data_IF_146950711288
#
_entry.id   IF_146950711288
#
_cell.length_a   1.000
_cell.length_b   1.000
_cell.length_c   1.000
_cell.angle_alpha   90.00
_cell.angle_beta   90.00
_cell.angle_gamma   90.00
#
_symmetry.space_group_name_H-M   'P 1'
#
loop_
_entity.id
_entity.type
_entity.pdbx_description
1 polymer ?
#
# COMPACT_ATOMS: atom_id res chain seq x y z
N UNK A 1 37.08 -20.49 -15.33
CA UNK A 1 37.73 -19.02 -15.51
C UNK A 1 37.20 -18.47 -14.66
N UNK A 2 37.57 -17.10 -13.75
CA UNK A 2 37.14 -16.12 -12.86
C UNK A 2 35.53 -15.67 -13.12
N UNK A 3 35.40 -15.57 -14.40
CA UNK A 3 34.26 -15.16 -14.87
C UNK A 3 33.16 -16.52 -14.86
N UNK A 4 33.40 -17.42 -14.43
CA UNK A 4 32.27 -18.52 -14.62
C UNK A 4 32.39 -18.73 -12.75
N UNK A 5 33.17 -18.89 -11.80
CA UNK A 5 32.80 -18.56 -10.27
C UNK A 5 32.36 -17.15 -9.94
N UNK A 6 32.64 -15.99 -10.32
CA UNK A 6 31.97 -14.83 -10.24
C UNK A 6 30.57 -15.03 -10.50
N UNK A 7 29.97 -15.39 -11.80
CA UNK A 7 28.85 -15.50 -12.40
C UNK A 7 28.27 -16.47 -11.53
N UNK A 8 28.51 -17.62 -10.67
CA UNK A 8 28.16 -18.54 -9.70
C UNK A 8 27.66 -18.07 -8.14
N UNK A 9 28.98 -17.26 -7.87
CA UNK A 9 29.16 -16.58 -6.52
C UNK A 9 28.20 -15.88 -6.36
N UNK A 10 27.92 -14.59 -7.29
CA UNK A 10 27.01 -13.78 -7.99
C UNK A 10 25.65 -14.30 -8.01
N UNK A 11 24.96 -15.49 -8.51
CA UNK A 11 23.62 -16.10 -8.84
C UNK A 11 23.31 -16.75 -7.10
N UNK A 12 24.59 -17.30 -6.24
CA UNK A 12 24.18 -17.66 -5.04
C UNK A 12 23.99 -16.60 -3.76
N UNK A 13 24.58 -15.58 -3.97
CA UNK A 13 24.41 -14.00 -3.30
C UNK A 13 23.14 -13.79 -3.47
N UNK A 14 22.56 -13.66 -5.12
CA UNK A 14 21.57 -12.94 -4.87
C UNK A 14 19.93 -13.78 -4.80
N UNK A 15 20.52 -15.31 -4.88
CA UNK A 15 19.18 -16.45 -4.49
C UNK A 15 19.38 -15.69 -2.70
N UNK A 16 20.64 -16.07 -1.73
CA UNK A 16 20.25 -16.10 -0.52
C UNK A 16 19.90 -14.63 -0.17
N UNK A 17 19.99 -13.55 -1.04
CA UNK A 17 19.61 -12.15 -0.85
C UNK A 17 17.87 -12.21 -0.97
N UNK A 18 17.18 -12.63 -2.22
CA UNK A 18 16.17 -13.31 -2.25
C UNK A 18 15.23 -14.15 -1.41
N UNK A 19 15.93 -15.39 -1.00
CA UNK A 19 14.72 -15.77 0.21
C UNK A 19 15.16 -15.18 1.35
N UNK A 20 16.22 -14.06 2.19
CA UNK A 20 15.87 -13.09 2.85
C UNK A 20 14.49 -12.21 3.13
N UNK A 21 15.07 -11.44 1.50
CA UNK A 21 13.80 -10.70 1.06
C UNK A 21 12.35 -11.62 1.30
N UNK A 22 12.23 -12.70 0.83
CA UNK A 22 11.52 -13.46 1.10
C UNK A 22 10.69 -13.82 2.69
N UNK A 23 11.53 -14.05 3.27
CA UNK A 23 11.51 -14.35 4.71
C UNK A 23 10.80 -12.94 5.60
N UNK A 24 11.58 -11.65 5.22
CA UNK A 24 11.31 -10.91 5.64
C UNK A 24 9.54 -10.21 5.09
N UNK A 25 9.63 -10.27 4.00
CA UNK A 25 7.80 -9.82 3.32
C UNK A 25 6.98 -11.10 4.58
N UNK A 26 7.45 -12.36 4.30
CA UNK A 26 6.87 -13.24 5.21
C UNK A 26 6.65 -12.51 6.88
N UNK A 27 7.29 -12.47 7.45
CA UNK A 27 7.23 -12.10 8.75
C UNK A 27 6.55 -10.45 8.70
N UNK A 28 6.66 -9.38 7.86
CA UNK A 28 6.23 -9.01 7.91
C UNK A 28 4.64 -8.64 7.57
N UNK A 29 4.31 -9.45 6.83
CA UNK A 29 3.05 -10.60 6.35
C UNK A 29 1.94 -10.94 7.56
N UNK A 30 2.97 -11.55 8.79
CA UNK A 30 2.54 -11.99 10.32
C UNK A 30 2.48 -10.95 10.87
N UNK A 31 3.34 -10.07 10.60
CA UNK A 31 3.00 -8.60 11.88
C UNK A 31 2.06 -7.69 11.20
N UNK A 32 2.02 -7.68 10.13
CA UNK A 32 0.43 -7.22 9.87
C UNK A 32 -0.35 -7.61 10.04
N UNK A 33 -0.94 -8.85 10.07
CA UNK A 33 -1.92 -9.69 9.98
C UNK A 33 -2.11 -9.55 11.72
N UNK A 34 -1.30 -9.54 12.41
CA UNK A 34 -1.98 -9.19 14.38
C UNK A 34 -1.84 -7.76 13.85
N UNK A 35 -1.54 -7.02 13.42
CA UNK A 35 -1.77 -5.38 13.84
C UNK A 35 -3.50 -5.31 13.20
N UNK A 36 -3.90 -6.05 12.25
CA UNK A 36 -5.01 -5.80 11.67
C UNK A 36 -5.89 -7.15 12.47
N UNK A 37 -5.69 -7.82 12.92
CA UNK A 37 -6.38 -8.82 13.78
C UNK A 37 -6.82 -7.61 14.99
N UNK A 38 -5.80 -7.06 15.71
CA UNK A 38 -5.90 -5.87 16.74
C UNK A 38 -7.00 -5.10 16.30
N UNK A 39 -6.54 -4.34 15.21
CA UNK A 39 -7.59 -3.51 14.72
C UNK A 39 -9.27 -3.39 13.98
N UNK A 40 -9.41 -5.13 13.76
CA UNK A 40 -10.34 -5.25 14.24
C UNK A 40 -11.18 -5.61 15.16
N UNK A 41 -10.43 -6.19 16.11
CA UNK A 41 -10.84 -6.32 17.42
C UNK A 41 -11.73 -4.89 17.73
N UNK A 42 -10.90 -3.89 17.95
CA UNK A 42 -10.84 -2.71 18.57
C UNK A 42 -12.75 -1.91 17.49
N UNK A 43 -12.62 -2.16 16.09
CA UNK A 43 -13.71 -2.11 15.47
C UNK A 43 -15.11 -2.61 15.99
N UNK A 44 -14.70 -3.99 16.17
CA UNK A 44 -15.91 -5.23 16.64
C UNK A 44 -16.33 -4.74 18.39
N UNK A 45 -15.41 -3.92 19.14
CA UNK A 45 -15.76 -4.45 20.00
C UNK A 45 -16.15 -3.20 20.89
N UNK A 46 -16.08 -2.09 20.93
CA UNK A 46 -16.32 -0.88 21.64
C UNK A 46 -16.20 0.06 20.89
N UNK A 47 -17.51 1.24 20.14
CA UNK A 47 -17.12 1.91 19.19
C UNK A 47 -16.30 3.40 20.18
N UNK A 48 -15.23 3.95 19.76
CA UNK A 48 -14.92 5.21 18.48
C UNK A 48 -13.52 5.65 18.70
N UNK A 49 -13.31 6.47 17.21
CA UNK A 49 -11.95 6.90 17.23
C UNK A 49 -10.82 7.16 18.48
N UNK A 50 -11.43 7.72 19.61
CA UNK A 50 -10.85 7.73 20.26
C UNK A 50 -10.51 6.47 21.41
N UNK A 51 -10.83 5.70 21.28
CA UNK A 51 -9.83 4.52 22.16
C UNK A 51 -8.88 4.23 21.21
N UNK A 52 -9.10 4.40 20.09
CA UNK A 52 -7.32 4.11 18.88
C UNK A 52 -6.61 4.47 19.57
N UNK A 53 -6.82 5.79 19.89
CA UNK A 53 -5.02 6.81 20.14
C UNK A 53 -4.78 6.52 21.76
N UNK A 54 -5.68 5.42 22.59
CA UNK A 54 -5.39 4.89 23.91
C UNK A 54 -4.59 3.58 23.99
N UNK A 55 -4.30 2.78 22.81
CA UNK A 55 -4.23 1.32 23.45
C UNK A 55 -3.06 1.03 23.11
N UNK A 56 -1.75 0.86 24.15
CA UNK A 56 -0.23 0.51 24.31
C UNK A 56 -0.65 -0.60 23.34
N UNK A 57 -0.70 -0.84 22.92
CA UNK A 57 -0.30 -2.75 22.45
C UNK A 57 -0.64 -2.31 21.05
N UNK A 58 -0.94 -1.25 20.37
CA UNK A 58 -1.68 -0.85 18.82
C UNK A 58 -0.05 0.14 18.53
N UNK A 59 0.60 0.97 19.80
CA UNK A 59 1.54 1.88 19.20
C UNK A 59 2.80 0.78 19.46
N UNK A 60 2.79 -0.42 20.31
CA UNK A 60 3.84 -1.57 20.20
C UNK A 60 4.08 -2.10 18.73
N UNK A 61 2.88 -2.71 18.25
CA UNK A 61 2.54 -3.12 16.98
C UNK A 61 2.91 -2.28 15.83
N UNK A 62 2.67 -1.07 15.66
CA UNK A 62 2.51 0.33 14.69
C UNK A 62 4.16 0.64 14.98
N UNK A 63 4.93 0.66 15.75
CA UNK A 63 6.42 0.32 16.08
C UNK A 63 7.29 -0.31 15.49
N UNK A 64 6.47 -1.76 15.94
CA UNK A 64 7.18 -3.03 15.23
C UNK A 64 7.88 -2.49 13.96
N UNK A 65 6.34 -2.55 12.89
CA UNK A 65 6.20 -2.29 12.02
C UNK A 65 6.98 -1.45 11.63
N UNK A 66 6.85 -0.42 12.12
CA UNK A 66 7.60 0.92 11.32
C UNK A 66 9.31 0.90 11.37
N UNK A 67 9.37 -0.32 12.43
CA UNK A 67 11.07 -0.25 12.82
C UNK A 67 11.68 -1.79 11.76
N UNK A 68 10.25 -2.57 11.07
CA UNK A 68 11.09 -3.75 10.20
C UNK A 68 11.01 -3.28 8.82
N UNK A 69 9.81 -1.43 8.19
CA UNK A 69 10.23 -1.29 7.21
C UNK A 69 11.33 -0.29 7.35
N UNK A 70 11.48 0.36 8.19
CA UNK A 70 13.17 0.47 8.19
C UNK A 70 14.19 0.37 7.84
N UNK A 71 14.12 -1.34 8.48
CA UNK A 71 15.36 -1.95 8.23
C UNK A 71 15.24 -2.47 6.76
N UNK A 72 14.17 -1.88 6.04
CA UNK A 72 14.10 -2.52 4.13
C UNK A 72 14.74 -0.91 3.51
N UNK A 73 14.58 0.02 4.03
CA UNK A 73 14.82 1.60 3.25
C UNK A 73 16.37 1.22 3.76
N UNK A 74 17.23 0.24 3.39
CA UNK A 74 18.80 0.71 3.29
C UNK A 74 19.19 1.44 2.37
N UNK A 75 19.97 2.21 2.68
CA UNK A 75 20.26 3.26 1.50
C UNK A 75 21.17 3.13 -0.07
N UNK A 76 20.45 2.74 -0.48
CA UNK A 76 21.34 2.70 -2.11
C UNK A 76 21.46 4.17 -2.24
N UNK A 77 22.76 4.49 -2.25
CA UNK A 77 22.57 6.30 -2.81
C UNK A 77 22.12 6.60 -4.18
N UNK A 78 20.92 7.63 -4.33
CA UNK A 78 20.46 8.24 -5.49
C UNK A 78 19.37 7.75 -5.91
N UNK A 79 18.85 6.88 -5.17
CA UNK A 79 17.58 6.42 -4.98
C UNK A 79 16.37 6.93 -4.52
N UNK A 80 15.21 7.47 -4.85
CA UNK A 80 14.45 8.06 -4.28
C UNK A 80 13.37 6.49 -4.25
N UNK A 81 13.39 5.75 -2.60
CA UNK A 81 12.44 4.90 -2.28
C UNK A 81 11.87 5.56 -1.23
N UNK A 82 10.18 5.05 -1.32
CA UNK A 82 10.01 5.25 -0.02
C UNK A 82 9.06 3.99 0.44
N UNK A 83 8.58 3.71 1.98
CA UNK A 83 7.31 2.48 2.09
C UNK A 83 6.87 3.18 3.09
N UNK A 84 5.76 2.08 2.80
CA UNK A 84 4.27 3.25 3.80
C UNK A 84 3.32 2.23 3.68
N UNK A 85 2.35 2.15 5.18
CA UNK A 85 1.41 1.47 5.47
C UNK A 85 0.15 2.53 5.20
N UNK A 86 -0.90 1.27 4.70
CA UNK A 86 -2.49 2.22 4.12
C UNK A 86 -3.23 1.40 4.83
N UNK A 87 -4.40 1.63 6.00
CA UNK A 87 -5.70 1.26 6.21
C UNK A 87 -6.80 1.54 5.83
N UNK A 88 -7.72 1.02 4.96
CA UNK A 88 -9.19 1.55 4.60
C UNK A 88 -10.23 0.83 5.52
N UNK A 89 -10.66 1.66 5.85
CA UNK A 89 -12.10 1.05 7.13
C UNK A 89 -13.61 1.45 5.49
N UNK A 90 -14.31 0.42 5.45
CA UNK A 90 -15.31 0.48 4.90
C UNK A 90 -16.83 0.01 5.80
N UNK A 91 -17.31 1.51 5.69
CA UNK A 91 -18.43 1.37 6.89
C UNK A 91 -19.59 0.62 7.20
N UNK A 92 -20.33 -0.03 6.23
CA UNK A 92 -21.32 -0.71 5.35
C UNK A 92 -20.66 -1.86 5.85
N UNK A 93 -20.03 -2.62 4.92
CA UNK A 93 -19.03 -4.15 5.05
C UNK A 93 -18.09 -4.38 6.74
N UNK A 94 -18.06 -3.00 7.52
CA UNK A 94 -17.30 -3.48 8.52
C UNK A 94 -16.02 -3.84 8.37
N UNK A 95 -15.05 -3.70 7.09
CA UNK A 95 -13.93 -4.28 6.33
C UNK A 95 -12.76 -3.93 6.64
N UNK A 96 -11.59 -3.93 7.20
CA UNK A 96 -10.90 -2.85 7.11
C UNK A 96 -9.36 -3.70 6.20
N UNK A 97 -9.58 -3.19 5.04
CA UNK A 97 -8.24 -3.25 3.97
C UNK A 97 -7.05 -2.57 4.41
N UNK A 98 -5.98 -3.62 4.03
CA UNK A 98 -4.67 -2.83 4.67
C UNK A 98 -3.73 -2.77 3.35
N UNK A 99 -3.05 -2.27 3.24
CA UNK A 99 -1.85 -2.16 2.43
C UNK A 99 -0.72 -1.37 2.80
N UNK A 100 0.64 -2.45 2.37
CA UNK A 100 1.78 -2.02 2.45
C UNK A 100 2.12 -1.84 1.09
N UNK A 101 2.98 -0.78 1.04
CA UNK A 101 3.11 0.50 -0.48
C UNK A 101 4.76 0.41 -0.39
N UNK A 102 6.01 -0.56 -1.49
CA UNK A 102 7.08 -0.03 -1.79
C UNK A 102 6.95 0.87 -2.71
N UNK A 103 7.49 2.26 -2.90
CA UNK A 103 7.78 2.98 -3.99
C UNK A 103 9.31 3.53 -4.11
N UNK A 104 9.55 3.15 -5.82
CA UNK A 104 10.96 3.28 -6.05
C UNK A 104 10.99 4.56 -7.34
N UNK A 105 11.49 5.47 -7.35
CA UNK A 105 11.31 7.08 -8.29
C UNK A 105 12.97 6.75 -8.68
N UNK A 106 13.21 5.87 -9.98
CA UNK A 106 14.29 5.83 -10.89
C UNK A 106 14.76 7.43 -11.45
N UNK A 107 14.17 7.28 -11.98
CA UNK A 107 14.50 9.12 -12.47
C UNK A 107 13.34 10.77 -11.24
N UNK A 108 13.32 11.49 -11.96
CA UNK A 108 12.52 12.88 -10.88
C UNK A 108 11.33 12.73 -10.79
N UNK A 109 10.82 12.13 -12.75
CA UNK A 109 9.26 11.88 -12.91
C UNK A 109 9.03 10.44 -12.58
N UNK A 110 9.47 9.29 -13.08
CA UNK A 110 8.92 8.03 -13.41
C UNK A 110 8.89 7.49 -11.68
N UNK A 111 8.27 6.85 -11.47
CA UNK A 111 7.96 5.45 -10.25
C UNK A 111 7.47 4.83 -10.71
N UNK A 112 7.97 3.42 -9.85
CA UNK A 112 7.40 2.03 -9.65
C UNK A 112 7.00 1.96 -8.32
N UNK A 113 5.69 1.07 -8.16
CA UNK A 113 4.74 0.90 -6.91
C UNK A 113 4.94 -0.88 -6.86
N UNK A 114 4.49 -1.14 -6.00
CA UNK A 114 4.53 -2.26 -5.22
C UNK A 114 3.88 -2.45 -3.92
N UNK A 115 2.70 -3.63 -4.03
CA UNK A 115 1.93 -3.03 -2.98
C UNK A 115 1.77 -4.61 -2.63
N UNK A 116 1.33 -5.06 -1.00
CA UNK A 116 0.79 -6.35 -0.40
C UNK A 116 -0.48 -5.91 -0.01
N UNK A 117 -1.26 -6.41 -0.48
CA UNK A 117 -2.63 -5.99 0.32
C UNK A 117 -3.41 -7.12 0.80
N UNK A 118 -4.07 -6.90 2.06
CA UNK A 118 -4.75 -7.78 2.70
C UNK A 118 -6.56 -7.50 2.04
N UNK A 119 -7.13 -8.22 1.55
CA UNK A 119 -8.39 -7.88 1.07
C UNK A 119 -9.34 -8.88 1.98
N UNK A 120 -10.02 -8.36 2.86
CA UNK A 120 -10.81 -8.83 3.30
C UNK A 120 -12.00 -9.48 2.72
N UNK A 121 -12.74 -9.36 1.35
CA UNK A 121 -13.62 -9.35 1.03
C UNK A 121 -13.36 -10.91 0.00
N UNK A 122 -11.95 -11.21 -0.40
CA UNK A 122 -11.18 -12.03 -0.60
C UNK A 122 -10.63 -13.24 0.69
N UNK A 123 -10.55 -12.97 2.03
CA UNK A 123 -9.92 -13.86 2.78
C UNK A 123 -8.57 -14.15 2.72
N UNK A 124 -7.65 -13.51 1.68
CA UNK A 124 -6.58 -13.32 1.04
C UNK A 124 -5.74 -12.13 0.40
N UNK A 125 -4.46 -12.36 0.64
CA UNK A 125 -3.67 -11.33 -0.03
C UNK A 125 -3.53 -11.33 -1.07
N UNK A 126 -3.32 -9.50 -1.70
CA UNK A 126 -3.58 -9.60 -3.24
C UNK A 126 -2.07 -8.55 -3.17
N UNK A 127 -2.00 -8.32 -4.63
CA UNK A 127 -0.88 -7.74 -5.02
C UNK A 127 -0.81 -6.98 -6.28
N UNK A 128 -0.12 -5.12 -5.96
CA UNK A 128 -0.02 -4.96 -7.19
C UNK A 128 1.05 -4.47 -6.94
N UNK A 129 1.52 -3.89 -8.51
CA UNK A 129 2.61 -3.72 -9.84
C UNK A 129 2.28 -2.68 -10.56
N UNK A 130 2.70 -1.32 -10.49
CA UNK A 130 2.40 -0.32 -10.98
C UNK A 130 3.87 0.43 -11.41
N UNK A 131 3.43 0.93 -12.73
CA UNK A 131 4.42 1.81 -13.42
C UNK A 131 3.78 3.17 -13.23
N UNK A 132 4.26 4.28 -13.07
CA UNK A 132 3.79 5.58 -13.07
C UNK A 132 4.84 6.83 -13.74
N UNK A 133 4.54 8.04 -13.95
CA UNK A 133 4.72 9.19 -14.30
C UNK A 133 4.02 10.48 -14.10
N UNK A 134 4.88 11.29 -13.58
CA UNK A 134 4.65 12.44 -12.94
C UNK A 134 4.74 13.61 -13.97
N UNK A 135 3.75 13.94 -14.54
CA UNK A 135 4.17 15.29 -15.31
C UNK A 135 3.24 16.71 -14.74
N UNK A 136 3.78 16.85 -13.74
CA UNK A 136 3.71 18.49 -13.14
C UNK A 136 2.73 18.02 -11.34
N UNK A 137 1.29 17.96 -12.12
CA UNK A 137 0.26 17.96 -11.34
C UNK A 137 -0.48 16.48 -11.59
N UNK A 138 -0.32 16.26 -12.59
CA UNK A 138 -0.68 14.76 -13.05
C UNK A 138 -0.08 13.63 -12.70
N UNK A 139 -0.67 12.55 -12.95
CA UNK A 139 0.25 11.32 -12.79
C UNK A 139 -0.45 10.33 -13.09
N UNK A 140 -0.38 9.50 -14.30
CA UNK A 140 -0.94 8.13 -14.97
C UNK A 140 -0.42 7.15 -14.43
N UNK A 141 -0.87 6.56 -14.16
CA UNK A 141 -0.08 4.92 -14.20
C UNK A 141 -0.77 3.67 -14.75
N UNK A 142 -0.29 2.72 -14.63
CA UNK A 142 -0.94 1.59 -15.30
C UNK A 142 -0.25 0.32 -14.79
N UNK A 143 -0.62 -0.88 -14.61
CA UNK A 143 -0.23 -2.59 -14.30
C UNK A 143 -1.15 -2.97 -13.60
N UNK A 144 -0.71 -4.33 -12.85
CA UNK A 144 -1.51 -5.09 -11.97
C UNK A 144 -1.78 -3.95 -10.43
N UNK A 145 -3.20 -4.17 -10.25
CA UNK A 145 -3.94 -3.32 -8.98
C UNK A 145 -4.59 -4.62 -8.55
N UNK A 146 -4.50 -5.02 -7.18
CA UNK A 146 -5.26 -6.24 -6.45
C UNK A 146 -4.95 -7.32 -7.35
N UNK A 147 -4.11 -7.52 -7.99
CA UNK A 147 -4.19 -8.91 -8.67
C UNK A 147 -4.74 -8.89 -10.04
N UNK A 148 -4.90 -7.35 -10.86
CA UNK A 148 -6.14 -7.65 -11.68
C UNK A 148 -5.12 -6.05 -12.66
N UNK A 149 -5.13 -6.61 -13.96
CA UNK A 149 -5.04 -5.35 -14.55
C UNK A 149 -6.06 -4.21 -14.29
N UNK A 150 -5.39 -2.85 -14.59
CA UNK A 150 -5.68 -1.74 -14.21
C UNK A 150 -5.17 -0.57 -14.44
N UNK A 151 -5.92 0.61 -14.59
CA UNK A 151 -4.80 2.17 -14.56
C UNK A 151 -5.58 3.22 -13.84
N UNK A 152 -5.00 4.39 -13.18
CA UNK A 152 -4.98 4.89 -12.78
C UNK A 152 -4.51 6.52 -12.88
N UNK A 153 -4.89 7.41 -12.38
CA UNK A 153 -4.90 9.26 -12.54
C UNK A 153 -4.55 9.40 -11.92
N UNK A 154 -3.48 10.28 -10.76
CA UNK A 154 -3.78 11.08 -9.64
C UNK A 154 -3.35 12.62 -10.02
N UNK A 155 -4.46 13.30 -9.25
CA UNK A 155 -4.14 14.30 -9.18
C UNK A 155 -3.66 15.47 -8.23
N UNK A 156 -2.77 16.53 -7.83
CA UNK A 156 -1.58 16.59 -7.07
C UNK A 156 -2.21 18.49 -6.63
N UNK A 157 -2.32 19.09 -5.75
CA UNK A 157 -3.14 20.08 -5.51
C UNK A 157 -2.30 20.66 -4.13
N UNK A 158 -2.69 21.98 -3.64
CA UNK A 158 -1.95 22.55 -2.36
C UNK A 158 -0.67 22.17 -2.36
N UNK A 159 0.12 21.87 -3.06
CA UNK A 159 1.76 21.76 -2.78
C UNK A 159 1.61 20.64 -2.55
N UNK A 160 0.99 19.68 -2.89
CA UNK A 160 1.48 17.80 -2.92
C UNK A 160 0.78 17.91 -1.60
N UNK A 161 0.00 18.64 -0.81
CA UNK A 161 -0.50 18.14 0.60
C UNK A 161 -1.93 17.63 0.38
N UNK A 162 -2.68 17.65 -0.99
CA UNK A 162 -3.94 17.11 -1.00
C UNK A 162 -3.37 16.24 -2.58
N UNK A 163 -4.16 14.55 -3.01
CA UNK A 163 -4.31 13.70 -3.82
C UNK A 163 -5.48 13.71 -4.34
N UNK A 164 -5.91 13.55 -5.85
CA UNK A 164 -7.07 12.95 -5.80
C UNK A 164 -6.70 11.75 -6.97
N UNK A 165 -7.48 11.02 -6.85
CA UNK A 165 -7.26 9.53 -7.33
C UNK A 165 -8.21 8.80 -8.03
N UNK A 166 -8.32 8.62 -9.25
CA UNK A 166 -9.52 7.62 -10.04
C UNK A 166 -8.59 6.57 -10.45
N UNK A 167 -9.34 5.21 -10.39
CA UNK A 167 -8.43 4.34 -10.97
C UNK A 167 -9.87 3.54 -11.23
N UNK A 168 -9.39 2.61 -12.64
CA UNK A 168 -9.97 1.75 -13.32
C UNK A 168 -9.19 0.27 -13.08
N UNK A 169 -10.08 -0.85 -12.54
CA UNK A 169 -9.20 -2.16 -12.80
C UNK A 169 -10.58 -2.99 -12.81
N UNK A 170 -9.71 -4.62 -12.99
CA UNK A 170 -10.85 -5.87 -13.13
C UNK A 170 -11.36 -5.65 -14.27
N UNK A 171 -10.74 -4.84 -15.51
CA UNK A 171 -11.70 -5.22 -16.79
C UNK A 171 -12.41 -6.29 -17.56
N UNK A 172 -11.77 -7.78 -16.75
CA UNK A 172 -12.59 -8.81 -17.20
C UNK A 172 -14.06 -8.77 -16.59
N UNK A 173 -14.19 -8.11 -15.48
CA UNK A 173 -15.69 -8.22 -14.61
C UNK A 173 -16.54 -7.76 -15.37
N UNK A 174 -17.80 -8.59 -14.84
CA UNK A 174 -19.40 -8.26 -15.53
C UNK A 174 -20.13 -7.84 -14.14
N UNK A 175 -20.90 -6.77 -14.74
CA UNK A 175 -21.28 -6.07 -15.81
C UNK A 175 -19.87 -4.95 -16.17
N UNK A 176 -19.14 -4.35 -15.68
CA UNK A 176 -18.38 -3.63 -15.54
C UNK A 176 -17.10 -3.46 -14.80
N UNK A 177 -15.88 -3.04 -15.26
CA UNK A 177 -14.89 -2.81 -14.67
C UNK A 177 -15.15 -2.22 -13.35
N UNK A 178 -14.53 -2.29 -12.44
CA UNK A 178 -14.33 -1.82 -11.04
C UNK A 178 -13.25 -0.61 -10.85
N UNK A 179 -14.32 0.80 -10.27
CA UNK A 179 -13.99 2.03 -10.19
C UNK A 179 -13.93 2.43 -8.43
N UNK A 180 -12.44 2.87 -8.34
CA UNK A 180 -12.23 3.66 -7.16
C UNK A 180 -11.84 5.18 -7.23
N UNK A 181 -12.30 5.92 -6.43
CA UNK A 181 -11.83 6.90 -6.57
C UNK A 181 -12.02 7.77 -5.07
N UNK A 182 -10.55 7.85 -4.87
CA UNK A 182 -10.02 8.38 -3.69
C UNK A 182 -9.68 9.93 -3.44
N UNK A 183 -9.23 10.41 -2.26
CA UNK A 183 -8.56 11.47 -1.16
C UNK A 183 -7.43 10.81 -0.24
N UNK A 184 -6.51 11.67 -0.69
CA UNK A 184 -5.48 11.65 0.07
C UNK A 184 -4.83 13.31 0.73
N UNK A 185 -5.78 13.40 1.81
CA UNK A 185 -4.69 14.73 2.72
C UNK A 185 -3.53 13.99 3.45
N UNK A 186 -2.23 15.08 3.37
CA UNK A 186 -1.25 15.06 4.29
C UNK A 186 -1.35 15.60 5.59
N UNK A 187 -1.89 14.92 6.65
CA UNK A 187 -1.62 15.83 7.99
C UNK A 187 -0.50 15.99 8.38
N UNK A 188 0.56 15.36 7.90
CA UNK A 188 2.11 15.57 8.45
C UNK A 188 3.15 15.19 7.59
N UNK A 189 4.80 14.68 7.58
CA UNK A 189 5.64 14.22 6.75
C UNK A 189 5.57 13.13 7.02
N UNK A 190 4.72 12.00 7.47
CA UNK A 190 4.82 10.57 7.40
C UNK A 190 3.18 10.11 7.61
N UNK A 191 2.21 11.30 8.50
CA UNK A 191 1.08 10.39 8.49
C UNK A 191 0.25 11.62 7.13
N UNK A 192 -0.76 10.67 7.00
CA UNK A 192 -2.08 11.37 5.57
C UNK A 192 -3.57 10.46 6.25
N UNK A 193 -4.27 11.26 5.87
CA UNK A 193 -5.41 10.49 6.12
C UNK A 193 -6.33 10.35 4.45
N UNK A 194 -7.00 9.72 4.68
CA UNK A 194 -7.62 9.29 3.79
C UNK A 194 -9.58 9.16 3.58
N UNK A 195 -10.04 9.74 2.36
CA UNK A 195 -11.03 9.35 2.30
C UNK A 195 -11.64 8.90 0.42
N UNK A 196 -12.49 7.69 0.13
CA UNK A 196 -12.90 7.66 -0.99
C UNK A 196 -14.21 6.31 -1.09
N UNK A 197 -14.60 6.32 -2.24
CA UNK A 197 -15.51 5.70 -2.98
C UNK A 197 -15.36 4.43 -3.58
N UNK A 198 -15.46 3.49 -3.55
CA UNK A 198 -15.54 1.81 -4.15
C UNK A 198 -16.05 1.65 -4.95
N UNK A 199 -16.17 0.70 -5.63
CA UNK A 199 -17.11 0.41 -7.07
C UNK A 199 -18.14 1.79 -7.48
N UNK A 200 -17.79 2.73 -7.31
CA UNK A 200 -18.42 3.88 -7.56
C UNK A 200 -20.00 3.51 -8.56
N UNK A 201 -19.29 2.98 -9.84
CA UNK A 201 -20.45 2.72 -10.73
C UNK A 201 -21.83 1.96 -10.66
N UNK A 202 -21.37 0.81 -9.80
CA UNK A 202 -22.40 -0.30 -9.23
C UNK A 202 -22.88 0.17 -8.20
N UNK A 203 -24.15 0.65 -7.49
CA UNK A 203 -25.12 0.95 -6.83
C UNK A 203 -25.21 -0.40 -5.77
N UNK A 204 -24.99 -1.09 -6.61
CA UNK A 204 -24.90 -2.56 -5.25
C UNK A 204 -24.26 -3.41 -4.26
N UNK A 205 -22.66 -2.25 -4.68
CA UNK A 205 -21.50 -2.56 -4.68
C UNK A 205 -20.49 -1.69 -4.40
N UNK A 206 -21.23 0.03 -4.63
CA UNK A 206 -20.55 1.11 -4.26
C UNK A 206 -20.97 0.96 -2.74
N UNK A 207 -19.34 1.11 -1.82
CA UNK A 207 -19.26 1.84 -0.74
C UNK A 207 -18.38 2.80 -0.49
N UNK A 208 -18.56 3.62 1.04
CA UNK A 208 -17.59 4.65 1.23
C UNK A 208 -16.68 4.21 2.23
N UNK A 209 -15.17 4.11 1.90
CA UNK A 209 -14.10 3.98 3.30
C UNK A 209 -13.62 5.13 3.34
N UNK A 210 -12.83 5.07 4.63
CA UNK A 210 -11.95 6.53 4.90
C UNK A 210 -11.17 5.70 5.56
N UNK A 211 -9.57 6.33 6.09
CA UNK A 211 -8.52 5.76 7.14
C UNK A 211 -7.22 6.52 6.78
N UNK A 212 -6.36 6.10 6.91
CA UNK A 212 -5.06 6.37 7.58
C UNK A 212 -3.95 5.69 6.73
N UNK A 213 -2.64 6.72 6.62
CA UNK A 213 -1.57 5.68 6.27
C UNK A 213 -0.03 6.67 6.55
N UNK A 214 0.74 6.21 6.85
CA UNK A 214 1.99 6.08 6.94
C UNK A 214 3.16 6.02 6.02
N UNK A 215 4.17 7.00 5.44
CA UNK A 215 4.64 6.74 4.67
C UNK A 215 6.02 7.26 4.81
N UNK A 216 6.96 6.41 4.57
CA UNK A 216 8.86 7.33 5.20
C UNK A 216 9.27 7.13 3.37
N UNK A 217 9.96 8.08 3.23
CA UNK A 217 10.79 8.86 2.23
C UNK A 217 11.81 8.84 2.31
#
# INVERSE_FOLDING_TARGET
>A
SLLKETVEENRENVKINLEHIKELITKTEESLRLLIESLEKINKGEGTLGKLIREPELYQRAEEVVRDLEGVMRPVSNIRASVGLRTEYYGESNFLKSYISFSLWPTKEEYLLAQIIHDPWLDKFTYSFQGGMRWGTFSPRAGIMESKFGIGVDYFTFRDRLKFSIESFDFNRRPRPRFKLWTRYAASKYFYLLLGIDDFTLASRREFFFGLGLELK
#
